data_IF_090292583804
#
_entry.id   IF_090292583804
#
_cell.length_a   1.000
_cell.length_b   1.000
_cell.length_c   1.000
_cell.angle_alpha   90.00
_cell.angle_beta   90.00
_cell.angle_gamma   90.00
#
_symmetry.space_group_name_H-M   'P 1'
#
loop_
_entity.id
_entity.type
_entity.pdbx_description
1 polymer ?
#
# COMPACT_ATOMS: atom_id res chain seq x y z
N UNK A 1 -14.49 -15.85 11.91
CA UNK A 1 -13.22 -15.62 11.52
C UNK A 1 -13.40 -14.75 10.67
N UNK A 2 -12.66 -13.19 11.35
CA UNK A 2 -13.04 -11.97 10.23
C UNK A 2 -11.83 -11.93 8.96
N UNK A 3 -12.23 -12.28 8.10
CA UNK A 3 -11.41 -12.09 6.96
C UNK A 3 -10.91 -10.36 6.59
N UNK A 4 -9.78 -10.34 7.91
CA UNK A 4 -8.88 -9.35 7.57
C UNK A 4 -8.14 -9.18 6.37
N UNK A 5 -8.82 -9.05 5.28
CA UNK A 5 -8.27 -8.53 3.75
C UNK A 5 -6.80 -7.82 4.48
N UNK A 6 -6.09 -8.51 4.66
CA UNK A 6 -5.20 -7.69 5.32
C UNK A 6 -4.86 -6.41 4.27
N UNK A 7 -5.06 -5.28 4.98
CA UNK A 7 -4.38 -4.03 4.20
C UNK A 7 -2.84 -4.03 4.24
N UNK A 8 -2.01 -4.78 4.98
CA UNK A 8 -1.15 -4.65 5.15
C UNK A 8 -0.42 -5.97 3.98
N UNK A 9 -0.81 -7.23 3.34
CA UNK A 9 -0.18 -8.12 2.73
C UNK A 9 -0.71 -7.11 0.89
N UNK A 10 -1.88 -6.37 1.06
CA UNK A 10 -2.05 -5.40 -0.40
C UNK A 10 -1.25 -4.52 -0.02
N UNK A 11 -0.60 -3.60 0.64
CA UNK A 11 0.02 -2.53 0.70
C UNK A 11 1.71 -3.50 0.51
N UNK A 12 2.04 -4.45 1.15
CA UNK A 12 2.91 -5.58 0.59
C UNK A 12 3.44 -5.59 -0.91
N UNK A 13 2.22 -6.23 -1.74
CA UNK A 13 1.99 -5.99 -3.29
C UNK A 13 2.44 -4.77 -3.70
N UNK A 14 1.76 -4.10 -3.48
CA UNK A 14 2.24 -2.77 -3.81
C UNK A 14 3.44 -2.02 -3.47
N UNK A 15 3.94 -2.34 -2.41
CA UNK A 15 5.12 -1.81 -1.95
C UNK A 15 6.59 -1.91 -3.45
N UNK A 16 6.18 -3.78 -3.34
CA UNK A 16 7.02 -4.66 -3.73
C UNK A 16 6.81 -4.03 -5.88
N UNK A 17 5.72 -4.13 -5.93
CA UNK A 17 5.56 -3.45 -7.69
C UNK A 17 6.19 -2.15 -7.48
N UNK A 18 6.36 -1.08 -6.96
CA UNK A 18 6.92 -0.03 -6.70
C UNK A 18 8.10 0.14 -6.51
N UNK A 19 8.57 -0.94 -5.88
CA UNK A 19 10.57 -1.13 -5.75
C UNK A 19 10.84 -2.31 -6.79
N UNK A 20 10.17 -2.92 -7.13
CA UNK A 20 10.87 -3.78 -8.54
C UNK A 20 10.49 -3.37 -9.74
N UNK A 21 9.32 -2.73 -9.74
CA UNK A 21 9.05 -2.47 -11.21
C UNK A 21 9.00 -0.92 -11.33
N UNK A 22 9.55 -0.35 -10.14
CA UNK A 22 9.66 1.29 -10.33
C UNK A 22 8.73 2.13 -10.74
N UNK A 23 7.49 1.27 -10.48
CA UNK A 23 5.97 1.55 -10.42
C UNK A 23 6.29 3.10 -9.25
N UNK A 24 5.35 4.44 -9.66
CA UNK A 24 5.10 5.27 -8.30
C UNK A 24 4.28 4.77 -7.87
N UNK A 25 4.20 4.84 -6.30
CA UNK A 25 3.13 4.68 -5.18
C UNK A 25 1.81 5.33 -5.52
N UNK A 26 1.89 6.66 -6.18
CA UNK A 26 0.33 7.15 -6.87
C UNK A 26 0.13 6.57 -7.98
N UNK A 27 0.51 5.74 -8.83
CA UNK A 27 -0.42 4.53 -9.77
C UNK A 27 -0.97 3.80 -8.87
N UNK A 28 -0.46 3.20 -8.13
CA UNK A 28 -1.22 2.06 -7.48
C UNK A 28 -2.18 2.20 -6.57
N UNK A 29 -1.57 3.60 -5.67
CA UNK A 29 -2.69 4.16 -4.90
C UNK A 29 -3.47 4.19 -5.08
N UNK A 30 -4.56 4.51 -6.06
CA UNK A 30 -6.02 5.27 -6.57
C UNK A 30 -6.39 3.91 -6.60
N UNK A 31 -6.02 2.80 -7.30
CA UNK A 31 -6.86 1.91 -7.30
C UNK A 31 -7.48 0.94 -6.32
N UNK A 32 -6.45 1.04 -5.46
CA UNK A 32 -6.11 0.33 -3.92
C UNK A 32 -7.50 1.12 -3.35
N UNK A 33 -7.40 2.53 -3.23
CA UNK A 33 -8.40 3.75 -2.06
C UNK A 33 -9.52 3.45 -2.95
N UNK A 34 -9.98 3.32 -4.29
CA UNK A 34 -10.99 3.04 -4.58
C UNK A 34 -11.55 1.53 -4.48
N UNK A 35 -11.44 0.59 -3.76
CA UNK A 35 -11.62 -0.25 -3.14
C UNK A 35 -11.58 -0.26 -1.86
N UNK A 36 -11.68 0.39 -0.80
CA UNK A 36 -11.43 0.62 0.44
C UNK A 36 -12.24 2.14 0.80
N UNK A 37 -12.63 2.16 1.90
CA UNK A 37 -13.83 3.03 2.77
C UNK A 37 -12.38 4.05 2.92
N UNK A 38 -12.80 5.50 3.10
CA UNK A 38 -11.58 6.81 2.92
C UNK A 38 -11.38 6.70 4.35
N UNK A 39 -11.77 6.18 5.52
CA UNK A 39 -10.99 5.70 6.67
C UNK A 39 -9.58 4.59 6.40
N UNK A 40 -9.92 3.38 5.76
CA UNK A 40 -9.00 2.87 5.50
C UNK A 40 -8.22 3.41 4.32
N UNK A 41 -8.61 4.41 3.33
CA UNK A 41 -8.09 5.26 2.35
C UNK A 41 -6.53 6.03 2.99
N UNK A 42 -6.88 7.14 4.20
CA UNK A 42 -5.89 7.27 4.99
C UNK A 42 -4.76 5.96 5.63
N UNK A 43 -5.36 5.15 6.26
CA UNK A 43 -4.01 4.18 6.69
C UNK A 43 -3.54 2.95 5.85
N UNK A 44 -4.00 2.97 4.65
CA UNK A 44 -3.37 2.64 3.32
C UNK A 44 -2.10 3.15 3.09
N UNK A 45 -2.46 4.73 2.60
CA UNK A 45 -1.68 5.78 1.99
C UNK A 45 -0.15 5.67 3.16
N UNK A 46 -0.56 5.86 4.30
CA UNK A 46 0.06 5.64 5.63
C UNK A 46 1.12 4.68 5.36
N UNK A 47 0.21 3.42 5.46
CA UNK A 47 1.17 1.63 5.41
C UNK A 47 1.71 1.43 4.49
N UNK A 48 1.28 2.28 3.12
CA UNK A 48 2.67 2.18 1.57
C UNK A 48 3.58 3.09 1.59
N UNK A 49 3.10 4.42 2.33
CA UNK A 49 4.39 5.44 2.51
C UNK A 49 5.25 4.70 3.43
N UNK A 50 4.87 4.33 4.38
CA UNK A 50 5.95 3.64 5.69
C UNK A 50 6.51 2.45 5.35
N UNK A 51 6.13 1.71 4.19
CA UNK A 51 6.98 0.58 4.01
C UNK A 51 7.77 0.75 2.74
N UNK A 52 7.81 1.53 1.82
CA UNK A 52 8.02 1.76 0.62
C UNK A 52 9.66 2.87 1.35
N UNK A 53 9.14 3.78 2.39
CA UNK A 53 9.93 4.72 3.25
C UNK A 53 11.08 3.74 3.66
N UNK A 54 10.80 2.74 4.50
CA UNK A 54 11.32 2.24 5.34
C UNK A 54 12.65 1.22 4.77
N UNK A 55 11.86 0.83 3.62
CA UNK A 55 13.39 0.32 2.91
C UNK A 55 13.98 0.85 1.81
N UNK A 56 14.17 2.00 1.77
CA UNK A 56 14.85 3.14 1.53
C UNK A 56 15.76 3.14 2.07
N UNK A 57 15.85 2.92 3.73
CA UNK A 57 16.63 3.16 4.76
C UNK A 57 17.67 2.39 5.32
N UNK A 58 17.59 0.64 4.55
CA UNK A 58 18.72 0.30 4.48
C UNK A 58 19.03 -0.36 3.61
#
# INVERSE_FOLDING_TARGET
MKKQRNLRSMAAQAVEQVVEQGQSLSNILPPLQQKVSDKDKALLQELCFWRTALRFRS
#
